data_IF_408423478804
#
_entry.id   IF_408423478804
#
_cell.length_a   1.000
_cell.length_b   1.000
_cell.length_c   1.000
_cell.angle_alpha   90.00
_cell.angle_beta   90.00
_cell.angle_gamma   90.00
#
_symmetry.space_group_name_H-M   'P 1'
#
loop_
_entity.id
_entity.type
_entity.pdbx_description
1 polymer ?
#
# COMPACT_ATOMS: atom_id res chain seq x y z
N UNK A 1 7.25 -8.85 -3.80
CA UNK A 1 6.29 -9.22 -5.55
C UNK A 1 5.65 -7.78 -6.16
N UNK A 2 5.69 -7.65 -7.10
CA UNK A 2 5.34 -6.34 -8.08
C UNK A 2 3.52 -6.13 -7.64
N UNK A 3 3.07 -7.28 -7.35
CA UNK A 3 1.46 -6.81 -6.90
C UNK A 3 1.12 -6.55 -5.75
N UNK A 4 2.27 -6.61 -4.72
CA UNK A 4 2.56 -6.10 -3.47
C UNK A 4 2.57 -4.36 -3.53
N UNK A 5 3.58 -4.24 -4.47
CA UNK A 5 3.93 -2.85 -4.97
C UNK A 5 2.51 -1.93 -5.19
N UNK A 6 2.09 -2.61 -6.49
CA UNK A 6 1.00 -2.18 -7.33
C UNK A 6 -0.18 -2.25 -6.37
N UNK A 7 -0.25 -2.86 -5.17
CA UNK A 7 -1.54 -2.85 -4.59
C UNK A 7 -1.06 -1.29 -3.32
N UNK A 8 0.17 -0.95 -2.46
CA UNK A 8 0.82 -0.56 -2.04
C UNK A 8 0.56 1.24 -3.03
N UNK A 9 0.99 1.50 -3.84
CA UNK A 9 1.11 2.73 -4.53
C UNK A 9 -0.15 3.03 -4.98
N UNK A 10 -1.63 2.07 -5.40
CA UNK A 10 -2.79 2.46 -5.52
C UNK A 10 -3.76 2.61 -4.55
N UNK A 11 -2.86 2.74 -3.37
CA UNK A 11 -4.02 2.22 -2.14
C UNK A 11 -4.96 1.79 -1.83
N UNK A 12 -4.63 0.47 -2.45
CA UNK A 12 -5.86 -1.08 -2.20
C UNK A 12 -5.91 -1.27 -1.00
N UNK A 13 -4.78 -1.53 -0.24
CA UNK A 13 -4.57 -1.77 0.89
C UNK A 13 -3.38 -0.66 1.53
N UNK A 14 -3.82 -0.67 3.01
CA UNK A 14 -2.89 0.27 3.59
C UNK A 14 -1.03 -0.67 3.98
N UNK A 15 -0.15 -0.29 4.03
CA UNK A 15 1.60 -0.22 4.02
C UNK A 15 1.24 -1.36 5.78
N UNK A 16 0.54 -0.68 6.82
CA UNK A 16 0.37 -1.31 8.06
C UNK A 16 -0.63 -3.00 7.83
N UNK A 17 -1.59 -2.86 7.37
CA UNK A 17 -1.91 -4.43 7.18
C UNK A 17 -1.53 -5.31 6.00
N UNK A 18 -0.66 -4.99 4.87
CA UNK A 18 0.31 -5.44 4.03
C UNK A 18 1.54 -5.85 4.74
N UNK A 19 2.10 -5.36 6.44
CA UNK A 19 3.19 -5.72 6.73
C UNK A 19 2.36 -7.32 7.89
N UNK A 20 0.89 -6.74 8.34
CA UNK A 20 0.53 -7.94 9.30
C UNK A 20 0.46 -9.03 8.67
N UNK A 21 0.17 -9.55 7.51
CA UNK A 21 -0.14 -10.06 6.53
C UNK A 21 1.14 -10.94 5.97
N UNK A 22 2.57 -10.71 6.62
CA UNK A 22 3.71 -10.91 5.86
C UNK A 22 3.94 -10.61 4.43
N UNK A 23 3.04 -9.49 3.84
CA UNK A 23 3.27 -9.61 2.31
C UNK A 23 4.42 -8.59 2.26
N UNK A 24 4.88 -7.88 3.60
CA UNK A 24 6.10 -6.71 3.41
C UNK A 24 7.17 -7.44 4.48
N UNK A 25 8.55 -7.54 4.40
CA UNK A 25 8.88 -7.85 4.69
C UNK A 25 9.89 -6.66 5.34
N UNK A 26 9.94 -5.80 6.63
CA UNK A 26 10.51 -4.07 6.60
C UNK A 26 10.31 -3.72 8.00
N UNK A 27 11.15 -2.39 8.41
CA UNK A 27 11.07 -2.15 9.72
C UNK A 27 10.02 -1.34 9.99
N UNK A 28 9.99 -1.24 11.66
CA UNK A 28 8.63 -0.11 12.34
C UNK A 28 8.74 1.06 11.55
N UNK A 29 10.07 1.31 11.23
CA UNK A 29 10.21 3.15 11.05
C UNK A 29 9.97 3.67 9.20
N UNK A 30 10.34 2.33 8.77
CA UNK A 30 9.88 1.84 7.16
C UNK A 30 8.59 2.13 7.32
N UNK A 31 7.78 1.50 7.73
CA UNK A 31 6.70 1.05 7.80
C UNK A 31 5.75 2.36 8.37
N UNK A 32 6.26 3.15 9.24
CA UNK A 32 5.63 4.54 9.00
C UNK A 32 5.83 5.83 8.11
N UNK A 33 7.00 5.57 7.39
CA UNK A 33 7.29 6.68 6.62
C UNK A 33 6.76 6.07 5.28
N UNK A 34 6.32 4.51 5.19
CA UNK A 34 5.66 4.46 3.91
C UNK A 34 3.70 5.03 4.02
N UNK A 35 3.16 4.79 5.28
CA UNK A 35 2.04 5.28 6.04
C UNK A 35 2.02 7.07 5.68
N UNK A 36 3.37 7.69 5.32
CA UNK A 36 3.20 8.93 5.56
C UNK A 36 3.19 9.70 3.57
N UNK A 37 3.59 8.68 2.97
CA UNK A 37 4.28 9.27 1.82
C UNK A 37 3.09 8.57 1.38
N UNK A 38 2.64 7.64 1.27
CA UNK A 38 1.05 7.24 0.43
C UNK A 38 -0.03 7.77 0.95
N UNK A 39 -0.23 8.79 0.00
CA UNK A 39 -1.67 9.39 0.44
C UNK A 39 -3.19 8.49 0.92
N UNK A 40 -4.16 8.91 1.95
CA UNK A 40 -4.85 7.88 2.07
C UNK A 40 -6.33 8.43 1.23
N UNK A 41 -6.04 8.11 -0.54
CA UNK A 41 -6.95 8.24 -1.37
C UNK A 41 -7.45 6.96 -1.49
N UNK A 42 -8.79 6.55 -2.26
CA UNK A 42 -8.92 6.00 -2.59
C UNK A 42 -8.98 5.90 -3.90
N UNK A 43 -8.27 4.81 -4.56
CA UNK A 43 -8.21 5.03 -5.97
C UNK A 43 -9.95 4.70 -7.02
N UNK A 44 -9.95 6.17 -7.92
CA UNK A 44 -11.27 6.17 -8.57
C UNK A 44 -11.23 5.46 -9.46
N UNK A 45 -11.95 4.95 -10.43
CA UNK A 45 -11.86 4.33 -11.61
C UNK A 45 -13.25 4.26 -12.21
N UNK A 46 -13.92 5.12 -13.04
CA UNK A 46 -14.99 5.17 -13.61
C UNK A 46 -15.27 4.36 -14.71
N UNK A 47 -14.12 4.45 -15.46
CA UNK A 47 -14.22 4.04 -16.46
C UNK A 47 -14.06 2.50 -16.87
N UNK A 48 -14.38 1.80 -18.24
CA UNK A 48 -14.93 0.21 -18.89
C UNK A 48 -14.51 0.46 -19.65
N UNK A 49 -13.37 -0.57 -20.36
CA UNK A 49 -12.86 -0.84 -21.54
C UNK A 49 -13.27 -1.91 -21.74
#
# INVERSE_FOLDING_TARGET
>A
DIQTLTCLLMNYRRAAYLYQVERIDTNQQTLRILEEIIPDMAAYFSDYF
#
